data_IF_595309916359
#
_entry.id   IF_595309916359
#
_cell.length_a   1.000
_cell.length_b   1.000
_cell.length_c   1.000
_cell.angle_alpha   90.00
_cell.angle_beta   90.00
_cell.angle_gamma   90.00
#
_symmetry.space_group_name_H-M   'P 1'
#
loop_
_entity.id
_entity.type
_entity.pdbx_description
1 polymer ?
#
# COMPACT_ATOMS: atom_id res chain seq x y z
N UNK A 1 -27.68 -2.63 -53.25
CA UNK A 1 -28.48 -2.30 -52.98
C UNK A 1 -29.59 -2.87 -52.02
N UNK A 2 -29.87 -1.86 -50.55
CA UNK A 2 -30.65 -1.93 -49.64
C UNK A 2 -30.33 -0.88 -48.55
N UNK A 3 -31.62 -0.28 -48.18
CA UNK A 3 -31.49 1.42 -47.91
C UNK A 3 -31.44 1.59 -46.50
N UNK A 4 -31.32 2.86 -46.48
CA UNK A 4 -30.87 3.67 -45.50
C UNK A 4 -31.69 3.30 -44.47
N UNK A 5 -31.67 3.68 -43.10
CA UNK A 5 -32.32 4.16 -41.71
C UNK A 5 -31.16 5.32 -40.82
N UNK A 6 -31.86 6.46 -40.74
CA UNK A 6 -31.24 7.64 -39.69
C UNK A 6 -32.09 7.00 -38.58
N UNK A 7 -31.66 7.33 -37.43
CA UNK A 7 -32.16 8.02 -36.09
C UNK A 7 -31.35 8.52 -34.77
N UNK A 8 -31.65 10.04 -35.53
CA UNK A 8 -31.46 10.64 -34.38
C UNK A 8 -31.92 10.60 -32.71
N UNK A 9 -31.88 10.79 -31.85
CA UNK A 9 -32.09 11.82 -30.37
C UNK A 9 -31.43 11.68 -29.31
N UNK A 10 -30.71 12.03 -28.58
CA UNK A 10 -30.82 13.13 -27.95
C UNK A 10 -31.85 13.13 -26.49
N UNK A 11 -31.27 12.84 -25.42
CA UNK A 11 -31.51 13.39 -24.07
C UNK A 11 -30.53 13.88 -23.19
N UNK A 12 -30.48 15.83 -23.04
CA UNK A 12 -29.78 16.45 -21.79
C UNK A 12 -30.81 16.09 -20.63
N UNK A 13 -29.96 16.23 -19.52
CA UNK A 13 -29.97 17.10 -18.34
C UNK A 13 -29.11 15.86 -16.97
N UNK A 14 -28.51 16.33 -16.80
CA UNK A 14 -28.01 17.52 -15.62
C UNK A 14 -28.82 16.97 -14.44
N UNK A 15 -27.88 16.46 -13.32
CA UNK A 15 -28.42 16.89 -11.71
C UNK A 15 -26.80 16.52 -11.13
N UNK A 16 -26.12 17.46 -10.68
CA UNK A 16 -25.29 17.60 -10.00
C UNK A 16 -25.45 18.38 -8.34
N UNK A 17 -26.13 17.63 -7.80
CA UNK A 17 -26.25 18.06 -6.19
C UNK A 17 -27.01 16.73 -5.74
N UNK A 18 -26.22 15.86 -4.53
CA UNK A 18 -26.76 15.22 -3.48
C UNK A 18 -25.55 14.80 -2.70
N UNK A 19 -25.99 15.96 -1.72
CA UNK A 19 -25.81 16.46 -0.28
C UNK A 19 -25.76 15.47 0.58
N UNK A 20 -24.79 14.84 1.08
CA UNK A 20 -24.66 13.45 2.05
C UNK A 20 -24.96 14.35 3.18
N UNK A 21 -26.30 13.85 4.11
CA UNK A 21 -26.62 14.32 5.18
C UNK A 21 -25.90 13.73 6.51
N UNK A 22 -24.97 14.74 6.61
CA UNK A 22 -24.27 15.06 7.99
C UNK A 22 -24.80 13.70 9.61
N UNK A 23 -24.03 12.49 9.80
CA UNK A 23 -24.34 11.56 10.96
C UNK A 23 -23.10 12.47 11.92
N UNK A 24 -24.03 12.72 12.92
CA UNK A 24 -23.72 13.19 14.11
C UNK A 24 -22.74 12.34 14.70
N UNK A 25 -21.49 12.84 15.41
CA UNK A 25 -21.05 12.34 16.50
C UNK A 25 -21.48 11.89 17.67
N UNK A 26 -20.97 10.85 18.00
CA UNK A 26 -22.27 10.28 19.36
C UNK A 26 -20.90 10.37 20.55
N UNK A 27 -21.27 11.20 21.56
CA UNK A 27 -20.22 11.33 22.38
C UNK A 27 -20.37 10.04 23.51
N UNK A 28 -19.21 9.67 23.50
CA UNK A 28 -18.44 8.43 24.75
C UNK A 28 -19.33 8.81 26.22
N UNK A 29 -20.27 7.46 26.28
CA UNK A 29 -20.77 7.30 27.81
C UNK A 29 -19.32 6.98 28.93
N UNK A 30 -19.31 8.15 29.51
CA UNK A 30 -18.18 7.71 30.76
C UNK A 30 -19.19 6.64 31.77
N UNK A 31 -18.76 5.44 31.92
CA UNK A 31 -19.71 4.94 32.80
C UNK A 31 -18.84 5.21 34.33
N UNK A 32 -18.47 6.05 35.18
CA UNK A 32 -18.38 6.25 36.39
C UNK A 32 -19.63 5.71 37.51
N UNK A 33 -18.62 5.46 38.25
CA UNK A 33 -19.44 4.54 39.61
C UNK A 33 -20.63 3.00 39.94
N UNK A 34 -19.49 2.67 40.56
CA UNK A 34 -20.06 1.14 41.73
C UNK A 34 -19.65 1.78 42.98
N UNK A 35 -20.22 2.77 43.65
CA UNK A 35 -20.38 2.77 45.12
C UNK A 35 -19.64 1.58 45.80
N UNK A 36 -19.02 2.27 47.02
CA UNK A 36 -18.52 2.04 48.19
C UNK A 36 -19.43 2.07 48.96
N UNK A 37 -19.99 0.62 49.43
CA UNK A 37 -20.76 0.54 50.83
C UNK A 37 -20.10 0.05 51.82
N UNK A 38 -19.88 0.72 52.77
CA UNK A 38 -18.82 0.18 53.51
C UNK A 38 -19.96 -0.49 54.96
N UNK A 39 -19.89 -1.64 55.27
CA UNK A 39 -20.54 -2.50 56.17
C UNK A 39 -19.60 -2.52 57.15
N UNK A 40 -20.19 -2.07 58.23
CA UNK A 40 -19.17 -2.71 60.22
C UNK A 40 -19.44 -3.91 60.41
N UNK A 41 -18.46 -5.20 60.10
CA UNK A 41 -19.43 -6.11 61.38
C UNK A 41 -17.82 -6.33 61.50
N UNK A 42 -18.00 -5.46 63.01
CA UNK A 42 -16.86 -6.18 64.25
C UNK A 42 -17.23 -7.87 64.39
N UNK A 43 -16.42 -8.64 63.80
CA UNK A 43 -16.44 -9.81 64.01
C UNK A 43 -14.99 -10.11 64.73
N UNK A 44 -15.80 -10.53 66.17
CA UNK A 44 -14.98 -11.13 67.28
C UNK A 44 -13.89 -12.02 66.83
N UNK A 45 -12.97 -11.93 66.82
CA UNK A 45 -11.05 -12.99 66.78
C UNK A 45 -11.64 -14.39 67.57
N UNK A 46 -11.43 -15.21 67.82
CA UNK A 46 -11.12 -16.15 68.78
C UNK A 46 -9.73 -16.67 67.76
N UNK A 47 -8.93 -16.27 68.82
CA UNK A 47 -7.69 -17.14 69.09
C UNK A 47 -7.52 -18.51 68.96
N UNK A 48 -7.75 -19.19 67.39
CA UNK A 48 -7.03 -20.03 67.44
C UNK A 48 -6.04 -20.43 65.94
N UNK A 49 -4.69 -21.02 66.01
CA UNK A 49 -3.97 -21.52 65.46
C UNK A 49 -3.58 -20.82 64.59
N UNK A 50 -2.40 -20.57 65.21
CA UNK A 50 -0.87 -19.85 64.49
C UNK A 50 -0.62 -20.97 63.54
N UNK A 51 -0.66 -21.63 62.42
CA UNK A 51 0.40 -22.33 61.01
C UNK A 51 0.30 -21.50 60.11
N UNK A 52 0.50 -19.96 60.35
CA UNK A 52 0.98 -19.43 58.93
C UNK A 52 2.24 -20.26 58.93
N UNK A 53 2.23 -21.16 57.31
CA UNK A 53 3.30 -21.51 56.79
C UNK A 53 3.73 -20.48 56.33
N UNK A 54 5.12 -20.15 56.65
CA UNK A 54 6.00 -18.83 55.69
C UNK A 54 6.21 -20.16 54.96
N UNK A 55 5.42 -19.86 53.92
CA UNK A 55 5.75 -20.06 52.50
C UNK A 55 6.71 -18.95 52.28
N UNK A 56 7.96 -18.75 52.54
CA UNK A 56 8.80 -17.88 51.71
C UNK A 56 8.65 -18.06 50.34
N UNK A 57 8.13 -16.29 49.77
CA UNK A 57 8.17 -17.03 48.16
C UNK A 57 9.81 -17.40 48.37
N UNK A 58 9.94 -18.44 47.60
CA UNK A 58 11.12 -19.00 46.75
C UNK A 58 11.30 -17.82 45.73
N UNK A 59 12.45 -16.95 45.76
CA UNK A 59 13.41 -16.49 44.82
C UNK A 59 13.01 -17.57 43.76
N UNK A 60 12.19 -17.74 43.11
CA UNK A 60 12.23 -18.67 41.95
C UNK A 60 13.11 -17.84 41.12
N UNK A 61 14.62 -18.23 41.11
CA UNK A 61 15.20 -18.17 40.29
C UNK A 61 15.31 -19.16 38.84
N UNK A 62 14.08 -18.88 38.18
CA UNK A 62 13.99 -19.44 37.07
C UNK A 62 14.30 -18.05 36.04
N UNK A 63 16.03 -18.00 36.40
CA UNK A 63 16.31 -16.47 35.42
C UNK A 63 16.51 -17.93 34.23
N UNK A 64 15.69 -18.01 33.72
CA UNK A 64 16.03 -19.32 32.37
C UNK A 64 16.66 -18.59 31.42
N UNK A 65 16.65 -17.13 31.43
CA UNK A 65 17.50 -16.47 30.70
C UNK A 65 18.79 -16.24 31.09
N UNK A 66 19.41 -16.40 31.89
CA UNK A 66 20.69 -16.06 32.22
C UNK A 66 22.40 -16.65 31.33
N UNK A 67 21.65 -17.58 30.71
CA UNK A 67 22.63 -18.37 30.15
C UNK A 67 22.19 -18.59 28.53
N UNK A 68 20.99 -18.24 27.97
CA UNK A 68 20.11 -18.19 26.61
C UNK A 68 20.40 -16.62 26.08
N UNK A 69 21.07 -16.39 25.23
CA UNK A 69 21.07 -15.34 24.54
C UNK A 69 19.97 -15.64 23.32
N UNK A 70 19.04 -14.68 23.01
CA UNK A 70 18.06 -14.93 22.00
C UNK A 70 18.97 -14.27 21.03
N UNK A 71 19.30 -14.89 19.71
CA UNK A 71 20.18 -14.37 19.01
C UNK A 71 18.89 -14.62 17.51
N UNK A 72 19.25 -13.40 16.47
CA UNK A 72 18.18 -13.78 15.49
C UNK A 72 18.37 -15.46 14.66
N UNK A 73 17.59 -16.37 14.90
CA UNK A 73 17.70 -17.34 13.67
C UNK A 73 18.16 -17.80 12.43
N UNK A 74 17.78 -16.13 11.74
CA UNK A 74 18.32 -16.32 10.30
C UNK A 74 18.05 -14.37 10.20
N UNK A 75 18.65 -14.03 8.64
CA UNK A 75 18.37 -12.86 8.54
C UNK A 75 17.40 -11.91 8.82
N UNK A 76 16.02 -12.79 8.17
CA UNK A 76 15.10 -12.41 8.69
C UNK A 76 13.72 -12.02 9.83
N UNK A 77 14.79 -12.53 10.58
CA UNK A 77 14.16 -12.03 12.00
C UNK A 77 15.42 -11.39 13.10
N UNK A 78 14.77 -10.23 14.00
CA UNK A 78 15.62 -10.20 14.73
C UNK A 78 15.75 -10.81 16.17
N UNK A 79 17.13 -10.13 17.03
CA UNK A 79 16.91 -10.57 17.84
C UNK A 79 16.05 -10.36 19.41
N UNK A 80 15.19 -11.99 19.51
CA UNK A 80 14.16 -12.34 20.34
C UNK A 80 14.58 -11.67 21.85
N UNK A 81 13.36 -11.73 22.36
CA UNK A 81 13.67 -11.12 23.41
C UNK A 81 12.86 -12.71 24.45
N UNK A 82 13.84 -12.79 25.72
CA UNK A 82 13.64 -14.30 26.44
C UNK A 82 12.25 -13.99 27.39
N UNK A 83 11.45 -15.08 27.12
CA UNK A 83 10.24 -15.19 28.36
C UNK A 83 11.65 -15.68 29.89
N UNK A 84 10.82 -14.99 30.49
CA UNK A 84 11.66 -15.28 31.83
C UNK A 84 11.38 -16.59 32.80
N UNK A 85 9.67 -16.51 32.46
CA UNK A 85 9.36 -17.94 33.22
C UNK A 85 9.08 -19.11 32.05
N UNK A 86 9.13 -19.00 31.10
CA UNK A 86 9.16 -20.11 30.30
C UNK A 86 10.51 -20.51 29.57
N UNK A 87 12.03 -19.33 29.76
CA UNK A 87 12.98 -19.79 29.77
C UNK A 87 13.06 -19.60 27.66
N UNK A 88 12.01 -19.46 26.63
CA UNK A 88 11.54 -19.29 25.51
C UNK A 88 11.60 -17.62 24.83
N UNK A 89 12.51 -18.06 23.85
CA UNK A 89 12.91 -16.93 22.84
C UNK A 89 11.68 -16.25 21.67
N UNK A 90 11.32 -15.11 21.64
CA UNK A 90 10.31 -14.76 20.76
C UNK A 90 11.25 -14.68 19.56
N UNK A 91 10.25 -14.74 18.47
CA UNK A 91 11.20 -14.73 17.05
C UNK A 91 10.54 -13.61 16.12
N UNK A 92 10.68 -12.35 16.59
CA UNK A 92 9.76 -11.14 15.45
C UNK A 92 10.77 -11.19 14.25
N UNK A 93 9.99 -11.41 13.54
CA UNK A 93 10.28 -11.32 11.65
C UNK A 93 10.39 -9.83 11.38
N UNK A 94 11.22 -9.56 10.82
CA UNK A 94 11.84 -8.00 10.10
C UNK A 94 11.10 -7.65 8.85
N UNK A 95 10.31 -6.69 8.85
CA UNK A 95 9.74 -6.44 7.55
C UNK A 95 10.59 -5.44 6.74
N UNK A 96 11.09 -5.83 5.24
CA UNK A 96 11.43 -5.67 4.52
C UNK A 96 10.87 -4.79 3.21
N UNK A 97 10.95 -3.45 3.30
CA UNK A 97 10.16 -2.99 2.52
C UNK A 97 11.27 -1.93 2.51
N UNK A 98 11.51 -1.55 0.84
CA UNK A 98 12.51 -0.67 -0.05
C UNK A 98 11.86 1.01 0.15
N UNK A 99 10.78 0.92 0.04
CA UNK A 99 9.33 1.88 0.12
C UNK A 99 9.36 2.39 -1.29
N UNK A 100 9.85 1.15 -2.62
CA UNK A 100 9.22 1.38 -3.79
C UNK A 100 8.14 0.48 -3.97
N UNK A 101 7.12 0.83 -4.40
CA UNK A 101 6.15 -0.11 -4.69
C UNK A 101 6.15 -0.52 -5.90
N UNK A 102 7.23 -0.37 -6.71
CA UNK A 102 7.52 -1.07 -7.68
C UNK A 102 8.51 -2.47 -7.58
N UNK A 103 8.90 -3.17 -6.29
CA UNK A 103 9.38 -3.86 -5.96
C UNK A 103 8.85 -4.87 -5.15
N UNK A 104 9.06 -6.29 -5.67
CA UNK A 104 8.31 -7.49 -4.32
C UNK A 104 9.48 -7.46 -3.68
N UNK A 105 8.99 -7.03 -2.27
CA UNK A 105 10.05 -6.82 -1.29
C UNK A 105 9.97 -8.15 -0.52
N UNK A 106 10.79 -9.39 -0.47
CA UNK A 106 11.24 -10.49 0.53
C UNK A 106 11.86 -10.88 1.18
N UNK A 107 12.07 -11.32 2.00
CA UNK A 107 13.07 -11.71 3.19
C UNK A 107 13.95 -13.16 2.95
N UNK A 108 14.90 -13.17 2.60
CA UNK A 108 15.56 -14.60 2.47
C UNK A 108 16.54 -15.04 3.50
N UNK A 109 16.10 -16.01 3.87
CA UNK A 109 16.85 -16.46 5.30
C UNK A 109 18.45 -16.07 5.28
N UNK A 110 18.50 -16.19 4.36
CA UNK A 110 20.40 -16.44 4.21
C UNK A 110 20.90 -15.08 4.29
N UNK A 111 20.44 -14.50 2.85
CA UNK A 111 20.68 -13.56 2.33
C UNK A 111 19.80 -11.89 2.84
N UNK A 112 18.96 -12.20 3.80
CA UNK A 112 18.53 -11.05 4.12
C UNK A 112 17.04 -10.20 3.15
N UNK A 113 16.82 -9.44 3.39
CA UNK A 113 16.27 -8.21 2.66
C UNK A 113 16.27 -8.32 1.06
N UNK A 114 15.79 -9.04 0.29
CA UNK A 114 15.85 -9.01 -1.41
C UNK A 114 14.90 -8.26 -2.10
N UNK A 115 15.17 -7.24 -2.82
CA UNK A 115 14.06 -6.39 -3.57
C UNK A 115 14.38 -6.35 -5.18
N UNK A 116 12.97 -7.36 -5.66
CA UNK A 116 13.09 -7.59 -6.98
C UNK A 116 12.33 -6.59 -7.71
N UNK A 117 12.60 -6.52 -8.59
CA UNK A 117 11.90 -5.24 -9.57
C UNK A 117 10.43 -6.28 -10.35
N UNK A 118 9.05 -5.75 -9.66
CA UNK A 118 8.19 -6.13 -10.32
C UNK A 118 7.71 -6.84 -11.63
N UNK A 119 6.99 -7.52 -11.86
CA UNK A 119 7.11 -8.45 -13.27
C UNK A 119 5.33 -8.41 -14.01
N UNK A 120 5.31 -8.29 -15.15
CA UNK A 120 4.16 -8.41 -15.71
C UNK A 120 3.11 -7.07 -15.79
N UNK A 121 2.25 -7.88 -15.10
CA UNK A 121 0.75 -7.19 -14.76
C UNK A 121 1.24 -5.61 -13.75
N UNK A 122 1.85 -6.26 -12.28
CA UNK A 122 2.36 -5.88 -11.20
C UNK A 122 3.19 -4.68 -11.62
N UNK A 123 4.23 -4.71 -12.58
CA UNK A 123 5.33 -4.27 -12.74
C UNK A 123 4.52 -2.14 -13.33
N UNK A 124 3.71 -3.05 -14.22
CA UNK A 124 2.90 -1.88 -14.98
C UNK A 124 1.61 -1.30 -13.88
N UNK A 125 1.06 -2.06 -13.38
CA UNK A 125 -0.09 -0.94 -12.43
C UNK A 125 0.86 -0.15 -10.96
N UNK A 126 1.86 -0.47 -10.53
CA UNK A 126 3.10 -0.19 -9.76
C UNK A 126 3.16 1.38 -10.56
N UNK A 127 4.05 1.61 -12.17
CA UNK A 127 4.25 2.51 -12.49
C UNK A 127 3.10 3.26 -12.83
N UNK A 128 1.67 2.69 -12.69
CA UNK A 128 1.03 3.88 -12.66
C UNK A 128 0.76 4.44 -11.56
N UNK A 129 0.99 4.05 -10.42
CA UNK A 129 0.56 4.66 -9.10
C UNK A 129 1.89 5.56 -9.14
N UNK A 130 2.81 5.46 -9.70
CA UNK A 130 4.32 6.09 -9.26
C UNK A 130 4.10 7.47 -10.08
N UNK A 131 3.67 7.12 -11.43
CA UNK A 131 3.58 8.09 -12.35
C UNK A 131 2.73 9.01 -12.01
N UNK A 132 1.53 9.36 -11.02
CA UNK A 132 0.22 9.88 -10.77
C UNK A 132 0.79 10.86 -9.65
N UNK A 133 1.90 10.27 -8.91
CA UNK A 133 2.53 11.17 -7.92
C UNK A 133 3.70 12.03 -8.86
N UNK A 134 3.71 12.13 -10.28
CA UNK A 134 4.55 13.15 -11.16
C UNK A 134 5.10 14.01 -10.20
N UNK A 135 6.14 13.92 -10.98
CA UNK A 135 7.55 14.91 -10.29
C UNK A 135 7.29 16.06 -10.03
N UNK A 136 7.37 16.40 -8.81
CA UNK A 136 6.80 17.87 -8.07
C UNK A 136 7.37 18.61 -8.62
N UNK A 137 8.49 18.74 -10.06
CA UNK A 137 9.25 19.65 -10.55
C UNK A 137 8.50 19.83 -12.19
N UNK A 138 7.10 19.14 -12.07
CA UNK A 138 6.63 19.38 -13.18
C UNK A 138 4.75 19.99 -13.12
N UNK A 139 4.79 20.97 -12.54
CA UNK A 139 3.27 21.61 -11.89
C UNK A 139 3.11 22.97 -12.44
N UNK A 140 2.01 23.18 -12.89
CA UNK A 140 0.93 22.05 -13.59
C UNK A 140 1.76 21.81 -15.23
N UNK A 141 1.16 20.56 -15.30
CA UNK A 141 1.52 19.58 -16.46
C UNK A 141 0.62 20.06 -17.75
N UNK A 142 1.02 20.56 -19.08
CA UNK A 142 0.09 21.03 -19.88
C UNK A 142 -1.23 19.81 -19.54
N UNK A 143 -2.48 20.37 -19.86
CA UNK A 143 -3.75 19.56 -20.14
C UNK A 143 -3.73 18.53 -21.28
N UNK A 144 -3.06 18.45 -22.42
CA UNK A 144 -3.04 17.99 -23.31
C UNK A 144 -2.05 16.59 -23.04
N UNK A 145 -1.18 16.70 -22.23
CA UNK A 145 -0.01 15.63 -21.60
C UNK A 145 -0.55 14.78 -20.64
N UNK A 146 -1.22 15.57 -19.76
CA UNK A 146 -2.32 15.03 -18.81
C UNK A 146 -3.56 14.19 -19.10
N UNK A 147 -4.16 14.79 -20.19
CA UNK A 147 -5.34 13.83 -20.84
C UNK A 147 -4.62 12.72 -21.54
N UNK A 148 -3.54 12.34 -21.96
CA UNK A 148 -3.24 11.47 -22.83
C UNK A 148 -2.36 10.57 -21.75
N UNK A 149 -1.74 10.77 -20.44
CA UNK A 149 -1.20 9.78 -19.53
C UNK A 149 -2.70 9.52 -18.44
N UNK A 150 -4.12 10.32 -18.40
CA UNK A 150 -5.24 9.57 -17.64
C UNK A 150 -5.56 8.71 -19.22
N UNK A 151 -5.48 8.64 -20.43
CA UNK A 151 -6.26 7.92 -21.38
C UNK A 151 -5.47 6.51 -21.46
N UNK A 152 -4.04 6.82 -20.80
CA UNK A 152 -3.10 5.53 -21.25
C UNK A 152 -3.26 4.89 -19.99
N UNK A 153 -3.29 5.50 -18.78
CA UNK A 153 -3.76 4.83 -17.27
C UNK A 153 -5.34 3.84 -17.82
N UNK A 154 -6.16 4.14 -17.85
CA UNK A 154 -7.50 3.88 -18.24
C UNK A 154 -7.73 2.70 -19.03
N UNK A 155 -6.51 2.68 -20.32
CA UNK A 155 -6.30 1.56 -21.32
C UNK A 155 -5.69 0.74 -20.66
N UNK A 156 -4.47 0.83 -19.87
CA UNK A 156 -3.94 -0.48 -18.98
C UNK A 156 -4.95 -0.93 -17.80
N UNK A 157 -5.52 -0.13 -17.24
CA UNK A 157 -6.33 -0.64 -15.93
C UNK A 157 -7.36 -1.54 -16.95
N UNK A 158 -8.16 -1.48 -17.75
CA UNK A 158 -8.57 -2.08 -18.64
C UNK A 158 -8.42 -3.82 -19.08
N UNK A 159 -7.02 -3.70 -19.49
CA UNK A 159 -6.31 -4.99 -19.56
C UNK A 159 -5.74 -5.26 -18.87
N UNK A 160 -5.45 -5.35 -17.56
CA UNK A 160 -5.44 -5.62 -16.41
C UNK A 160 -6.30 -5.98 -15.90
N UNK A 161 -7.34 -5.69 -15.27
CA UNK A 161 -8.83 -6.41 -15.41
C UNK A 161 -9.74 -7.64 -16.11
N UNK A 162 -9.03 -7.20 -17.67
CA UNK A 162 -9.55 -8.65 -18.48
C UNK A 162 -8.60 -9.70 -18.42
N UNK A 163 -9.82 -10.57 -18.86
CA UNK A 163 -8.91 -12.07 -19.13
C UNK A 163 -8.66 -12.82 -20.40
N UNK A 164 -9.47 -12.01 -21.26
CA UNK A 164 -9.06 -12.31 -22.52
C UNK A 164 -7.71 -12.12 -23.53
N UNK A 165 -6.77 -13.06 -23.13
CA UNK A 165 -5.05 -11.99 -24.04
C UNK A 165 -4.85 -11.19 -25.14
N UNK A 166 -5.91 -11.66 -26.02
CA UNK A 166 -5.99 -11.21 -27.10
C UNK A 166 -6.21 -9.29 -27.33
N UNK A 167 -7.52 -9.62 -26.22
CA UNK A 167 -8.17 -8.22 -25.43
C UNK A 167 -7.06 -7.10 -25.31
N UNK A 168 -6.55 -8.05 -23.98
CA UNK A 168 -5.41 -7.57 -23.10
C UNK A 168 -4.08 -7.06 -24.17
N UNK A 169 -3.80 -7.65 -25.07
CA UNK A 169 -2.34 -7.41 -26.14
C UNK A 169 -2.88 -6.10 -26.74
N UNK A 170 -3.92 -6.19 -26.76
CA UNK A 170 -4.72 -5.32 -28.14
C UNK A 170 -4.99 -3.63 -27.14
N UNK A 171 -5.21 -3.65 -26.09
CA UNK A 171 -5.42 -2.33 -25.19
C UNK A 171 -4.14 -1.81 -24.73
N UNK A 172 -3.04 -2.69 -24.45
CA UNK A 172 -1.85 -2.55 -23.77
C UNK A 172 -1.17 -1.50 -25.44
N UNK A 173 -1.15 -2.10 -26.59
CA UNK A 173 -1.13 -2.10 -28.18
C UNK A 173 -1.17 -0.43 -28.02
N UNK A 174 -3.10 -0.17 -27.53
CA UNK A 174 -3.50 1.52 -27.99
C UNK A 174 -3.02 2.24 -26.84
N UNK A 175 -3.06 1.69 -25.23
CA UNK A 175 -2.00 2.55 -24.36
C UNK A 175 -0.66 3.17 -24.73
N UNK A 176 0.19 2.32 -25.25
CA UNK A 176 1.50 2.14 -25.83
C UNK A 176 1.71 3.56 -26.68
N UNK A 177 0.45 3.47 -27.54
CA UNK A 177 0.38 4.49 -29.03
C UNK A 177 -0.06 5.63 -28.14
N UNK A 178 -1.00 5.96 -27.26
CA UNK A 178 -1.72 6.96 -26.27
C UNK A 178 0.10 7.74 -25.87
N UNK A 179 0.52 6.37 -25.34
CA UNK A 179 1.77 7.04 -24.56
C UNK A 179 3.23 7.70 -25.49
N UNK A 180 3.32 7.11 -26.62
CA UNK A 180 4.36 7.63 -27.80
C UNK A 180 3.67 9.08 -28.20
N UNK A 181 2.01 9.51 -28.05
CA UNK A 181 2.08 10.74 -28.59
C UNK A 181 1.68 11.43 -27.26
N UNK A 182 2.03 11.21 -26.03
CA UNK A 182 1.99 11.96 -25.13
C UNK A 182 3.19 12.44 -25.12
N UNK A 183 4.89 11.65 -25.43
CA UNK A 183 5.83 11.54 -25.73
C UNK A 183 6.80 12.83 -26.95
N UNK A 184 5.92 12.69 -27.80
CA UNK A 184 5.47 13.63 -28.83
C UNK A 184 4.94 14.92 -28.39
N UNK A 185 3.71 15.06 -28.09
CA UNK A 185 3.39 16.24 -27.52
C UNK A 185 4.72 17.00 -26.62
N UNK A 186 4.88 16.37 -25.35
CA UNK A 186 6.24 17.10 -24.87
C UNK A 186 6.87 17.66 -25.50
N UNK A 187 7.89 16.48 -26.32
CA UNK A 187 9.03 17.37 -27.44
C UNK A 187 8.69 18.53 -28.14
N UNK A 188 7.11 18.60 -28.32
CA UNK A 188 6.63 19.83 -29.45
C UNK A 188 6.00 20.71 -28.14
N UNK A 189 5.99 20.82 -26.98
CA UNK A 189 5.49 21.93 -26.19
C UNK A 189 7.01 22.28 -25.71
N UNK A 190 8.12 21.40 -25.33
CA UNK A 190 9.17 22.08 -24.71
C UNK A 190 10.06 22.32 -25.52
N UNK A 191 9.89 22.12 -27.38
CA UNK A 191 10.43 22.91 -28.14
C UNK A 191 9.88 24.52 -28.18
N UNK A 192 8.80 24.70 -27.90
CA UNK A 192 7.93 26.10 -27.96
C UNK A 192 8.21 26.77 -26.53
N UNK A 193 8.99 26.39 -25.95
CA UNK A 193 9.43 26.73 -24.61
C UNK A 193 8.15 26.65 -23.35
N UNK A 194 7.34 25.89 -23.79
CA UNK A 194 6.41 25.67 -22.72
C UNK A 194 6.27 24.66 -21.56
N UNK A 195 7.55 24.64 -21.58
CA UNK A 195 8.08 23.35 -20.63
C UNK A 195 9.22 23.79 -19.90
N UNK A 196 9.36 23.72 -18.82
CA UNK A 196 10.75 23.57 -18.41
C UNK A 196 11.82 22.73 -19.14
N UNK A 197 13.20 22.63 -19.30
CA UNK A 197 13.80 21.88 -19.21
C UNK A 197 14.03 20.28 -18.22
N UNK A 198 14.02 20.69 -17.24
CA UNK A 198 14.02 20.18 -15.82
C UNK A 198 12.63 19.04 -16.26
N UNK A 199 11.41 20.23 -16.47
CA UNK A 199 10.07 19.07 -16.08
C UNK A 199 10.18 18.56 -17.57
N UNK A 200 10.50 19.09 -18.91
CA UNK A 200 10.49 18.50 -20.25
C UNK A 200 11.03 16.99 -20.18
N UNK A 201 12.40 16.78 -19.76
CA UNK A 201 13.15 15.89 -19.45
C UNK A 201 13.10 14.71 -18.32
N UNK A 202 12.04 15.28 -16.99
CA UNK A 202 11.51 14.32 -16.76
C UNK A 202 10.38 13.28 -16.92
N UNK A 203 9.59 14.49 -17.91
CA UNK A 203 8.37 14.25 -18.47
C UNK A 203 8.92 12.98 -19.23
N UNK A 204 9.80 13.05 -20.17
CA UNK A 204 10.23 11.94 -21.07
C UNK A 204 10.96 10.97 -20.63
N UNK A 205 11.76 10.72 -19.60
CA UNK A 205 12.04 9.91 -18.81
C UNK A 205 10.97 8.84 -18.49
N UNK A 206 9.93 9.34 -17.81
CA UNK A 206 8.30 8.80 -16.97
C UNK A 206 7.54 8.22 -18.53
N UNK A 207 7.55 9.10 -19.25
CA UNK A 207 6.68 8.78 -20.38
C UNK A 207 7.22 7.42 -21.32
N UNK A 208 8.96 7.40 -21.24
CA UNK A 208 9.73 6.18 -21.73
C UNK A 208 9.84 5.32 -21.07
N UNK A 209 10.04 5.68 -19.50
CA UNK A 209 9.68 3.75 -18.83
C UNK A 209 8.17 3.22 -18.82
N UNK A 210 7.35 4.06 -18.98
CA UNK A 210 5.97 3.67 -18.98
C UNK A 210 5.70 2.91 -20.51
N UNK A 211 6.51 3.50 -21.43
CA UNK A 211 6.53 3.10 -23.06
C UNK A 211 6.79 1.30 -22.96
N UNK A 212 8.36 1.44 -22.60
CA UNK A 212 8.85 -0.06 -22.59
C UNK A 212 8.68 -0.66 -21.73
N UNK A 213 7.52 -0.62 -20.25
CA UNK A 213 7.08 -1.55 -19.57
C UNK A 213 5.97 -2.14 -20.40
N UNK A 214 5.10 -1.32 -21.07
CA UNK A 214 3.68 -1.93 -21.25
C UNK A 214 4.55 -2.17 -22.67
N UNK A 215 4.82 -2.49 -23.32
CA UNK A 215 5.95 -2.93 -24.56
C UNK A 215 6.75 -4.17 -24.48
N UNK A 216 7.13 -4.79 -22.99
CA UNK A 216 7.38 -5.82 -22.63
C UNK A 216 6.49 -6.97 -21.98
N UNK A 217 5.45 -6.19 -21.29
CA UNK A 217 4.13 -6.67 -20.75
C UNK A 217 3.45 -7.39 -22.04
N UNK A 218 3.49 -6.38 -23.11
CA UNK A 218 2.22 -7.15 -24.14
C UNK A 218 3.25 -7.54 -25.28
N UNK A 219 4.79 -8.64 -25.08
CA UNK A 219 5.27 -9.34 -25.68
C UNK A 219 5.07 -11.05 -24.88
N UNK A 220 5.21 -10.80 -23.12
CA UNK A 220 4.72 -11.65 -22.44
C UNK A 220 3.20 -12.40 -22.95
N UNK A 221 2.69 -11.75 -23.54
CA UNK A 221 0.97 -12.32 -23.45
C UNK A 221 0.64 -12.42 -24.96
#
# INVERSE_FOLDING_TARGET
MFLLTRGEQFLKTTDPDRVLPGRRSQPMRTENEMASTGGFFRRVVPLVGLLVLLVAPTPSTNAQCTQVGCTAPDACHSAGVCDPDTGTCSTPEITCEDGNPCTADSCDPSSGCVFQPASGFEAVTCLLVTSTLEPAVCRPVPAKIATLMARAKSQIAVAVSGENPRLQKQLLGKAMRTLKRATKSTRRVAKRRGLSPLCADALKRVLGNLTNHVDQLRRTL
#
